data_IF_879023724166
#
_entry.id   IF_879023724166
#
_cell.length_a   1.000
_cell.length_b   1.000
_cell.length_c   1.000
_cell.angle_alpha   90.00
_cell.angle_beta   90.00
_cell.angle_gamma   90.00
#
_symmetry.space_group_name_H-M   'P 1'
#
loop_
_entity.id
_entity.type
_entity.pdbx_description
1 polymer ?
#
# COMPACT_ATOMS: atom_id res chain seq x y z
N UNK A 1 -20.24 4.01 4.99
CA UNK A 1 -19.59 3.55 4.01
C UNK A 1 -18.05 3.64 3.44
N UNK A 2 -17.98 4.89 3.72
CA UNK A 2 -16.19 4.81 2.99
C UNK A 2 -15.51 4.30 3.75
N UNK A 3 -15.86 4.73 4.85
CA UNK A 3 -14.77 3.60 6.01
C UNK A 3 -14.47 2.07 5.63
N UNK A 4 -15.41 1.35 5.34
CA UNK A 4 -15.56 -0.31 4.71
C UNK A 4 -14.34 -0.31 3.65
N UNK A 5 -14.35 0.53 2.09
CA UNK A 5 -14.15 0.51 1.54
C UNK A 5 -12.33 0.94 1.53
N UNK A 6 -12.39 1.87 2.45
CA UNK A 6 -10.68 2.35 2.98
C UNK A 6 -10.23 0.75 4.04
N UNK A 7 -11.10 0.82 4.64
CA UNK A 7 -10.40 -1.05 5.35
C UNK A 7 -9.96 -1.67 4.49
N UNK A 8 -10.88 -2.34 3.28
CA UNK A 8 -10.74 -2.96 2.46
C UNK A 8 -9.12 -3.26 1.49
N UNK A 9 -9.46 -1.72 1.25
CA UNK A 9 -8.19 -1.63 0.33
C UNK A 9 -6.73 -1.64 0.81
N UNK A 10 -6.69 -1.00 2.27
CA UNK A 10 -5.92 -1.20 3.18
C UNK A 10 -5.34 -2.35 3.71
N UNK A 11 -6.20 -3.53 3.68
CA UNK A 11 -6.42 -4.79 3.61
C UNK A 11 -5.49 -5.64 2.65
N UNK A 12 -5.94 -5.23 0.92
CA UNK A 12 -5.39 -5.93 -0.12
C UNK A 12 -3.96 -4.89 -0.29
N UNK A 13 -3.72 -3.79 -0.01
CA UNK A 13 -2.68 -3.62 0.00
C UNK A 13 -1.77 -3.95 0.71
N UNK A 14 -1.66 -4.15 2.49
CA UNK A 14 -0.82 -4.54 2.85
C UNK A 14 -0.75 -6.10 3.34
N UNK A 15 -1.78 -6.78 3.28
CA UNK A 15 -1.59 -8.13 3.89
C UNK A 15 -0.61 -9.27 3.09
N UNK A 16 -0.72 -8.75 0.94
CA UNK A 16 0.54 -9.10 0.47
C UNK A 16 1.73 -8.60 0.15
N UNK A 17 2.48 -7.92 1.27
CA UNK A 17 3.77 -7.00 1.65
C UNK A 17 4.07 -8.11 2.64
N UNK A 18 4.48 -9.16 2.34
CA UNK A 18 5.85 -10.04 3.20
C UNK A 18 6.86 -9.91 3.15
N UNK A 19 7.94 -10.17 4.69
CA UNK A 19 9.53 -9.66 4.58
C UNK A 19 10.17 -10.69 3.32
N UNK A 20 8.95 -12.10 3.00
CA UNK A 20 9.90 -12.72 2.72
C UNK A 20 9.52 -12.97 0.60
N UNK A 21 8.07 -12.55 0.85
CA UNK A 21 7.31 -12.27 -0.49
C UNK A 21 6.56 -11.02 -0.92
N UNK A 22 6.72 -10.04 -1.21
CA UNK A 22 6.28 -8.77 -1.51
C UNK A 22 5.58 -8.82 -2.85
N UNK A 23 4.02 -9.48 -3.19
CA UNK A 23 3.86 -9.68 -4.07
C UNK A 23 3.40 -8.33 -4.85
N UNK A 24 2.68 -7.02 -3.98
CA UNK A 24 2.66 -6.14 -4.66
C UNK A 24 3.94 -5.46 -5.26
N UNK A 25 4.94 -5.55 -4.33
CA UNK A 25 5.95 -4.47 -5.06
C UNK A 25 6.68 -5.69 -6.32
N UNK A 26 6.24 -6.87 -6.30
CA UNK A 26 6.98 -7.37 -7.24
C UNK A 26 6.10 -7.13 -8.56
N UNK A 27 4.61 -7.24 -8.87
CA UNK A 27 3.46 -6.52 -9.84
C UNK A 27 4.02 -5.37 -10.28
N UNK A 28 4.08 -4.86 -8.86
CA UNK A 28 4.54 -3.06 -9.67
C UNK A 28 5.59 -2.84 -10.51
N UNK A 29 6.88 -3.36 -9.79
CA UNK A 29 8.15 -3.55 -10.48
C UNK A 29 7.31 -4.44 -11.50
N UNK A 30 7.17 -5.24 -12.36
CA UNK A 30 7.08 -5.76 -13.35
C UNK A 30 5.78 -5.52 -14.44
N UNK A 31 5.54 -3.71 -13.95
CA UNK A 31 4.80 -3.12 -15.02
C UNK A 31 5.86 -1.71 -15.59
N UNK A 32 6.99 -2.19 -15.35
CA UNK A 32 8.61 -1.08 -15.45
C UNK A 32 8.07 0.62 -15.31
N UNK A 33 7.05 0.71 -14.42
CA UNK A 33 6.55 1.98 -14.10
C UNK A 33 7.34 2.70 -13.27
N UNK A 34 8.57 2.10 -12.62
CA UNK A 34 9.28 2.92 -12.28
C UNK A 34 10.92 2.02 -12.71
N UNK A 35 11.95 2.80 -12.46
CA UNK A 35 13.49 2.58 -13.07
C UNK A 35 14.10 1.68 -12.54
N UNK A 36 13.73 1.31 -11.31
CA UNK A 36 14.16 0.11 -10.75
C UNK A 36 13.60 -0.14 -9.73
N UNK A 37 13.24 -1.42 -8.52
CA UNK A 37 13.25 -2.22 -7.54
C UNK A 37 12.97 -1.44 -6.27
N UNK A 38 14.55 -0.09 -6.12
CA UNK A 38 14.34 0.34 -5.34
C UNK A 38 13.10 1.30 -5.11
N UNK A 39 12.89 2.09 -6.43
CA UNK A 39 12.04 3.31 -6.68
C UNK A 39 10.84 2.58 -5.95
N UNK A 40 10.16 1.44 -6.32
CA UNK A 40 9.40 0.71 -6.52
C UNK A 40 8.97 0.74 -4.75
N UNK A 41 9.79 0.62 -4.37
CA UNK A 41 9.75 -0.16 -2.71
C UNK A 41 9.49 1.05 -1.84
N UNK A 42 10.26 1.85 -2.49
CA UNK A 42 9.86 3.54 -1.78
C UNK A 42 8.75 4.39 -2.33
N UNK A 43 8.13 4.41 -3.17
CA UNK A 43 6.90 3.97 -3.87
C UNK A 43 6.10 3.20 -2.59
N UNK A 44 5.49 1.93 -2.61
CA UNK A 44 4.66 1.44 -2.03
C UNK A 44 5.47 1.62 -0.82
N UNK A 45 6.02 1.84 0.18
CA UNK A 45 6.08 1.92 1.30
C UNK A 45 5.78 3.96 1.50
N UNK A 46 5.99 4.50 1.00
CA UNK A 46 5.30 5.69 0.73
C UNK A 46 3.43 5.82 0.91
N UNK A 47 3.16 4.88 -0.35
CA UNK A 47 1.93 4.32 -0.17
C UNK A 47 1.35 3.92 0.82
N UNK A 48 1.56 2.66 1.28
CA UNK A 48 1.02 1.93 2.61
C UNK A 48 1.08 2.99 3.75
N UNK A 49 1.89 3.73 4.28
CA UNK A 49 1.81 4.81 4.87
C UNK A 49 1.09 5.71 4.93
N UNK A 50 0.87 6.49 3.83
CA UNK A 50 -0.40 7.44 3.39
C UNK A 50 -1.65 7.18 3.71
N UNK A 51 -1.40 5.62 3.20
CA UNK A 51 -3.36 5.20 3.57
C UNK A 51 -3.50 4.64 4.80
N UNK A 52 -2.51 4.04 5.44
CA UNK A 52 -2.32 4.15 7.17
C UNK A 52 -2.87 4.94 7.37
N UNK A 53 -2.20 6.10 7.30
CA UNK A 53 -2.52 7.69 7.79
C UNK A 53 -3.65 8.03 7.78
N UNK A 54 -4.30 8.00 6.10
CA UNK A 54 -6.04 8.19 6.08
C UNK A 54 -6.83 7.30 6.83
N UNK A 55 -6.54 6.46 7.09
CA UNK A 55 -7.74 5.76 7.92
C UNK A 55 -7.60 5.75 8.87
N UNK A 56 -6.31 6.25 9.55
CA UNK A 56 -6.50 6.61 10.59
C UNK A 56 -7.14 8.05 10.96
N UNK A 57 -6.80 8.98 10.72
CA UNK A 57 -7.46 10.14 10.42
C UNK A 57 -9.11 9.99 10.01
N UNK A 58 -9.73 9.44 8.91
CA UNK A 58 -10.72 8.85 9.06
C UNK A 58 -11.27 8.06 9.94
N UNK A 59 -10.76 7.73 10.76
CA UNK A 59 -11.22 6.20 12.15
C UNK A 59 -11.65 7.16 13.26
N UNK A 60 -11.13 8.58 13.41
CA UNK A 60 -10.36 9.29 14.89
C UNK A 60 -11.07 10.66 14.43
N UNK A 61 -11.06 11.46 13.11
CA UNK A 61 -11.90 12.27 13.01
C UNK A 61 -13.29 12.56 11.67
N UNK A 62 -13.86 11.15 11.97
CA UNK A 62 -14.90 10.93 11.20
C UNK A 62 -15.86 9.96 12.02
#
# INVERSE_FOLDING_TARGET
MIRFFITVFLLLLIVPQTSTDNIILQTFHSTKLFANYGQTKLFLNSLTWVSILLYLILTFLG
#
